data_IF_080256749970
#
_entry.id   IF_080256749970
#
_cell.length_a   1.000
_cell.length_b   1.000
_cell.length_c   1.000
_cell.angle_alpha   90.00
_cell.angle_beta   90.00
_cell.angle_gamma   90.00
#
_symmetry.space_group_name_H-M   'P 1'
#
loop_
_entity.id
_entity.type
_entity.pdbx_description
1 polymer ?
#
# COMPACT_ATOMS: atom_id res chain seq x y z
N UNK A 1 -9.28 -11.80 7.45
CA UNK A 1 -8.45 -10.45 6.80
C UNK A 1 -8.96 -10.60 5.61
N UNK A 2 -9.40 -8.82 4.96
CA UNK A 2 -9.61 -8.71 3.30
C UNK A 2 -8.49 -8.26 2.96
N UNK A 3 -8.33 -8.41 1.55
CA UNK A 3 -7.21 -8.10 0.63
C UNK A 3 -7.24 -7.20 -0.53
N UNK A 4 -7.13 -5.69 -0.35
CA UNK A 4 -7.53 -4.59 -0.58
C UNK A 4 -5.71 -4.02 -1.77
N UNK A 5 -6.35 -4.16 -3.08
CA UNK A 5 -5.61 -3.81 -3.62
C UNK A 5 -5.31 -2.04 -4.19
N UNK A 6 -3.73 -1.88 -4.08
CA UNK A 6 -4.77 0.13 -4.21
C UNK A 6 -5.02 0.59 -5.23
N UNK A 7 -5.78 1.75 -5.72
CA UNK A 7 -6.26 2.24 -6.63
C UNK A 7 -5.42 2.96 -7.30
N UNK A 8 -5.72 2.98 -9.12
CA UNK A 8 -4.72 3.41 -10.23
C UNK A 8 -3.74 4.19 -9.73
N UNK A 9 -2.57 4.28 -9.95
CA UNK A 9 -1.47 4.90 -9.80
C UNK A 9 -1.03 5.61 -11.21
N UNK A 10 -0.46 6.89 -11.36
CA UNK A 10 0.19 7.13 -12.25
C UNK A 10 1.36 6.29 -12.53
N UNK A 11 1.71 5.61 -12.38
CA UNK A 11 2.96 4.25 -12.88
C UNK A 11 2.00 3.76 -13.55
N UNK A 12 0.85 2.74 -12.99
CA UNK A 12 -0.01 2.29 -13.52
C UNK A 12 -0.70 2.73 -14.49
N UNK A 13 -0.81 3.99 -14.86
CA UNK A 13 -1.53 4.66 -15.95
C UNK A 13 -0.43 4.89 -17.37
N UNK A 14 0.55 5.04 -17.06
CA UNK A 14 1.87 5.18 -17.94
C UNK A 14 2.17 3.41 -18.26
N UNK A 15 2.30 2.72 -17.49
CA UNK A 15 3.02 1.59 -17.77
C UNK A 15 1.53 0.42 -18.52
N UNK A 16 0.25 0.99 -18.21
CA UNK A 16 -0.60 -0.04 -19.23
C UNK A 16 -0.41 0.56 -20.54
N UNK A 17 0.02 1.93 -20.56
CA UNK A 17 -0.09 2.44 -21.90
C UNK A 17 0.76 2.28 -22.82
N UNK A 18 2.34 2.00 -22.27
CA UNK A 18 3.51 1.96 -22.98
C UNK A 18 4.19 0.64 -22.34
N UNK A 19 4.17 -0.22 -21.44
CA UNK A 19 5.00 -1.24 -20.92
C UNK A 19 6.09 -0.87 -20.76
N UNK A 20 6.47 -0.20 -20.62
CA UNK A 20 7.87 0.67 -20.10
C UNK A 20 7.70 1.75 -18.77
N UNK A 21 8.62 1.58 -17.94
CA UNK A 21 8.55 2.17 -17.16
C UNK A 21 9.03 3.57 -17.13
N UNK A 22 8.10 4.59 -15.86
CA UNK A 22 8.15 5.54 -16.58
C UNK A 22 9.25 6.89 -15.74
N UNK A 23 9.76 5.84 -15.06
CA UNK A 23 10.85 6.52 -13.79
C UNK A 23 9.96 7.44 -12.81
N UNK A 24 8.97 6.94 -12.33
CA UNK A 24 7.80 7.53 -11.09
C UNK A 24 8.69 7.05 -9.79
N UNK A 25 9.10 7.76 -9.06
CA UNK A 25 8.99 6.98 -7.47
C UNK A 25 8.48 7.06 -7.10
N UNK A 26 7.73 6.10 -6.14
CA UNK A 26 6.36 6.31 -4.85
C UNK A 26 5.08 7.05 -5.72
N UNK A 27 4.96 6.26 -6.65
CA UNK A 27 3.88 7.38 -7.50
C UNK A 27 2.34 7.15 -6.78
N UNK A 28 1.57 8.65 -6.99
CA UNK A 28 0.19 8.51 -6.58
C UNK A 28 -0.88 8.53 -7.23
N UNK A 29 -1.81 8.15 -6.33
CA UNK A 29 -3.53 7.63 -6.84
C UNK A 29 -3.67 8.76 -8.02
N UNK A 30 -3.99 8.36 -9.32
CA UNK A 30 -5.00 9.24 -10.35
C UNK A 30 -6.01 9.67 -10.05
N UNK A 31 -6.75 10.56 -10.19
CA UNK A 31 -8.10 10.60 -9.96
C UNK A 31 -9.19 9.54 -9.73
N UNK A 32 -8.83 8.83 -10.91
CA UNK A 32 -9.62 7.25 -10.85
C UNK A 32 -9.02 6.67 -9.79
N UNK A 33 -8.18 6.18 -9.44
CA UNK A 33 -7.39 5.79 -8.40
C UNK A 33 -7.86 6.12 -6.79
N UNK A 34 -8.24 8.03 -6.94
CA UNK A 34 -9.26 8.34 -5.62
C UNK A 34 -10.92 8.18 -5.81
N UNK A 35 -10.66 7.68 -6.98
CA UNK A 35 -12.63 7.20 -6.99
C UNK A 35 -12.65 5.75 -6.72
N UNK A 36 -11.28 4.92 -7.29
CA UNK A 36 -11.29 3.30 -6.97
C UNK A 36 -11.43 3.36 -5.32
N UNK A 37 -10.74 4.46 -4.51
CA UNK A 37 -10.28 4.14 -3.08
C UNK A 37 -11.31 4.29 -2.72
N UNK A 38 -12.28 5.45 -2.84
CA UNK A 38 -13.74 5.55 -2.30
C UNK A 38 -14.80 4.57 -2.22
N UNK A 39 -14.81 4.03 -3.52
CA UNK A 39 -15.61 3.29 -4.15
C UNK A 39 -15.52 1.80 -3.06
N UNK A 40 -14.18 1.45 -2.56
CA UNK A 40 -13.72 0.41 -1.99
C UNK A 40 -14.02 0.73 -0.46
N UNK A 41 -13.82 1.79 -0.42
CA UNK A 41 -14.18 2.49 1.18
C UNK A 41 -15.87 2.18 1.65
N UNK A 42 -16.56 2.40 0.64
CA UNK A 42 -18.01 2.12 0.92
C UNK A 42 -18.19 0.86 0.50
N UNK A 43 -18.11 -0.13 -0.34
CA UNK A 43 -18.13 -1.44 -0.20
C UNK A 43 -17.55 -1.74 1.23
N UNK A 44 -16.69 -1.78 2.12
CA UNK A 44 -15.56 -2.43 2.71
C UNK A 44 -16.60 -1.91 4.45
N UNK A 45 -17.20 -0.87 4.55
CA UNK A 45 -17.99 0.09 5.38
C UNK A 45 -18.49 -1.05 6.39
N UNK A 46 -19.25 -2.02 5.45
CA UNK A 46 -20.31 -2.93 6.67
C UNK A 46 -19.90 -4.38 6.67
N UNK A 47 -18.53 -4.57 6.19
CA UNK A 47 -17.75 -6.05 6.77
C UNK A 47 -17.24 -6.19 8.17
N UNK A 48 -17.46 -5.32 8.99
CA UNK A 48 -16.67 -5.78 10.11
C UNK A 48 -15.26 -5.15 9.93
N UNK A 49 -14.64 -4.63 9.39
CA UNK A 49 -13.30 -4.42 9.36
C UNK A 49 -13.11 -3.38 10.69
N UNK A 50 -12.14 -4.24 11.69
CA UNK A 50 -11.57 -3.81 13.33
C UNK A 50 -10.13 -2.90 13.25
N UNK A 51 -9.68 -3.42 12.15
CA UNK A 51 -8.34 -2.87 11.32
C UNK A 51 -7.78 -2.70 10.00
N UNK A 52 -6.83 -1.40 10.26
CA UNK A 52 -6.35 -1.19 8.44
C UNK A 52 -4.90 -1.20 8.64
N UNK A 53 -4.75 -2.16 7.75
CA UNK A 53 -2.81 -2.14 8.03
C UNK A 53 -2.59 -1.53 6.38
N UNK A 54 -1.87 -0.72 6.53
CA UNK A 54 -1.22 -0.16 4.80
C UNK A 54 0.47 -0.53 4.54
N UNK A 55 1.19 -0.75 3.58
CA UNK A 55 1.97 -1.03 3.18
C UNK A 55 2.41 1.11 3.26
N UNK A 56 3.35 0.85 3.32
CA UNK A 56 4.28 2.32 3.59
C UNK A 56 3.88 3.03 1.89
N UNK A 57 4.28 2.78 0.82
CA UNK A 57 3.67 3.22 -0.30
C UNK A 57 2.53 4.57 -0.53
N UNK A 58 2.88 5.18 -0.81
CA UNK A 58 1.97 6.72 -0.69
C UNK A 58 0.56 6.43 -1.60
N UNK A 59 0.69 5.67 -2.76
CA UNK A 59 -0.37 4.81 -3.29
C UNK A 59 -1.21 3.45 -2.34
N UNK A 60 -0.81 3.02 -1.52
CA UNK A 60 -1.56 2.47 -0.73
C UNK A 60 -1.94 2.85 0.98
N UNK A 61 -1.15 4.53 1.47
CA UNK A 61 -1.68 5.56 1.70
C UNK A 61 -2.99 5.65 1.34
N UNK A 62 -3.20 6.54 0.33
CA UNK A 62 -4.24 6.97 -0.03
C UNK A 62 -5.63 6.29 -0.46
N UNK A 63 -4.85 5.15 -0.34
CA UNK A 63 -6.09 3.90 -1.16
C UNK A 63 -6.65 3.87 0.40
N UNK A 64 -6.20 3.63 1.80
CA UNK A 64 -7.00 3.42 3.17
C UNK A 64 -7.47 4.34 3.68
N UNK A 65 -6.80 5.50 2.92
CA UNK A 65 -7.49 6.72 3.58
C UNK A 65 -9.20 6.92 3.63
N UNK A 66 -9.49 6.75 2.63
CA UNK A 66 -11.50 7.10 2.99
C UNK A 66 -11.51 5.91 3.78
N UNK A 67 -11.33 4.67 3.80
CA UNK A 67 -11.99 3.55 4.43
C UNK A 67 -11.52 3.85 6.06
N UNK A 68 -10.62 4.26 6.16
CA UNK A 68 -10.62 4.75 7.82
C UNK A 68 -10.91 5.77 8.28
N UNK A 69 -11.41 6.79 7.61
CA UNK A 69 -12.10 7.89 7.90
C UNK A 69 -13.62 7.49 7.76
N UNK A 70 -14.34 6.35 7.00
CA UNK A 70 -15.42 6.16 7.68
C UNK A 70 -15.72 5.39 8.75
N UNK A 71 -14.48 4.55 8.86
CA UNK A 71 -14.74 3.48 10.32
C UNK A 71 -14.24 4.34 11.22
N UNK A 72 -13.45 5.68 11.43
CA UNK A 72 -13.20 5.83 12.73
C UNK A 72 -11.85 5.74 12.90
N UNK A 73 -11.25 4.52 11.97
CA UNK A 73 -9.95 3.48 12.77
C UNK A 73 -8.55 4.13 11.89
N UNK A 74 -7.44 4.35 13.00
CA UNK A 74 -6.35 4.69 11.81
C UNK A 74 -5.77 3.45 11.49
N UNK A 75 -4.91 4.16 10.27
CA UNK A 75 -3.66 3.24 9.58
C UNK A 75 -2.78 3.09 10.10
N UNK A 76 -2.37 1.59 9.82
CA UNK A 76 -1.34 1.03 10.92
C UNK A 76 -0.47 0.89 9.60
N UNK A 77 1.04 1.44 9.14
CA UNK A 77 1.96 1.06 8.23
C UNK A 77 2.70 -0.07 8.91
N UNK A 78 2.62 -0.77 8.05
CA UNK A 78 4.28 -1.84 8.53
C UNK A 78 4.38 -2.11 7.12
N UNK A 79 5.92 -2.01 6.79
CA UNK A 79 6.60 -2.63 5.61
C UNK A 79 6.71 -4.02 4.84
N UNK A 80 5.79 -4.82 6.62
CA UNK A 80 6.19 -6.55 6.23
C UNK A 80 4.76 -6.63 4.68
N UNK A 81 3.83 -5.77 4.07
CA UNK A 81 2.98 -5.92 3.60
C UNK A 81 2.94 -5.22 2.15
N UNK A 82 4.32 -5.12 2.06
CA UNK A 82 5.42 -3.87 1.05
C UNK A 82 4.50 -4.43 -0.33
N UNK A 83 5.23 -3.97 -1.46
CA UNK A 83 5.29 -4.97 -2.92
C UNK A 83 6.41 -5.92 -2.87
N UNK A 84 6.90 -6.79 -3.85
CA UNK A 84 8.18 -6.84 -4.28
C UNK A 84 8.59 -5.92 -5.40
N UNK A 85 10.08 -5.75 -5.26
CA UNK A 85 10.71 -4.94 -6.00
C UNK A 85 10.90 -5.20 -7.05
N UNK A 86 10.62 -3.95 -8.37
CA UNK A 86 10.54 -4.91 -9.58
C UNK A 86 10.95 -3.25 -10.70
N UNK A 87 10.05 -2.45 -9.93
CA UNK A 87 10.05 -1.30 -10.81
C UNK A 87 10.42 0.29 -10.15
N UNK A 88 10.90 1.27 -11.14
CA UNK A 88 11.14 2.78 -10.04
C UNK A 88 9.98 2.65 -8.67
N UNK A 89 8.51 2.58 -9.24
CA UNK A 89 7.61 3.00 -8.60
C UNK A 89 7.57 1.81 -6.77
N UNK A 90 8.83 1.41 -6.99
CA UNK A 90 8.78 0.09 -5.69
C UNK A 90 9.94 0.86 -5.07
N UNK A 91 10.52 2.70 -5.15
CA UNK A 91 11.33 2.92 -4.86
C UNK A 91 10.32 3.99 -3.72
N UNK A 92 10.51 3.92 -2.60
CA UNK A 92 9.60 4.44 -1.78
C UNK A 92 10.09 6.00 -1.07
N UNK A 93 8.84 6.15 -0.38
CA UNK A 93 9.52 7.91 0.30
C UNK A 93 9.76 7.70 1.46
N UNK A 94 11.01 8.10 1.78
CA UNK A 94 11.55 8.33 3.47
C UNK A 94 10.42 8.82 4.57
N UNK A 95 10.64 7.79 5.41
CA UNK A 95 9.85 8.03 6.58
C UNK A 95 9.46 8.95 7.35
N UNK A 96 10.69 9.95 7.22
CA UNK A 96 10.32 11.32 7.91
C UNK A 96 9.68 12.34 6.64
N UNK A 97 9.71 12.57 5.31
CA UNK A 97 8.99 12.74 4.47
C UNK A 97 7.64 12.12 4.86
N UNK A 98 7.06 10.76 4.62
CA UNK A 98 5.94 9.86 4.98
C UNK A 98 5.37 10.77 6.47
N UNK A 99 5.90 10.71 6.88
CA UNK A 99 5.64 11.38 8.71
C UNK A 99 4.68 12.43 8.91
N UNK A 100 5.30 13.69 7.65
CA UNK A 100 5.01 14.89 7.75
C UNK A 100 4.01 15.36 6.88
N UNK A 101 3.53 14.30 5.71
CA UNK A 101 2.44 14.26 4.90
C UNK A 101 1.49 13.53 5.31
N UNK A 102 1.72 12.59 6.67
CA UNK A 102 0.61 11.64 7.21
C UNK A 102 0.66 11.69 8.62
N UNK A 103 0.72 12.94 9.24
CA UNK A 103 0.21 12.79 10.79
C UNK A 103 -0.32 12.22 11.27
N UNK A 104 -1.77 11.76 10.82
CA UNK A 104 -2.66 10.75 11.94
C UNK A 104 -2.67 9.03 11.37
N UNK A 105 -1.15 8.74 10.90
CA UNK A 105 -0.92 7.38 10.51
C UNK A 105 0.18 6.97 11.33
N UNK A 106 -0.17 5.48 12.23
CA UNK A 106 0.74 5.21 12.98
C UNK A 106 1.89 4.09 12.33
N UNK A 107 3.21 4.41 12.02
CA UNK A 107 4.13 4.04 11.69
C UNK A 107 4.76 2.65 12.24
N UNK A 108 4.68 1.54 12.07
CA UNK A 108 5.10 0.48 12.71
C UNK A 108 6.52 -0.08 12.66
N UNK A 109 7.22 0.02 13.19
CA UNK A 109 8.97 -0.31 12.96
C UNK A 109 9.42 -0.36 11.41
N UNK A 110 9.38 1.41 11.38
CA UNK A 110 9.51 1.45 9.64
C UNK A 110 10.69 1.81 10.05
N UNK A 111 12.02 1.80 9.02
CA UNK A 111 13.20 2.68 9.01
C UNK A 111 12.82 3.56 7.86
N UNK A 112 14.08 4.74 8.09
CA UNK A 112 14.00 5.72 7.18
C UNK A 112 13.85 5.43 5.47
N UNK A 113 14.64 4.49 5.38
CA UNK A 113 14.32 3.25 4.01
C UNK A 113 14.21 2.04 3.70
N UNK A 114 13.04 1.77 4.06
CA UNK A 114 12.30 1.15 4.07
C UNK A 114 12.06 -0.17 2.90
N UNK A 115 12.08 0.05 2.11
CA UNK A 115 11.97 0.00 0.56
C UNK A 115 13.49 -1.06 0.26
N UNK A 116 13.02 -2.25 -0.26
CA UNK A 116 14.40 -2.87 -0.74
C UNK A 116 14.96 -2.25 -2.00
N UNK A 117 16.18 -2.08 -2.27
CA UNK A 117 16.76 -1.47 -3.19
C UNK A 117 17.40 -2.78 -4.35
N UNK A 118 17.32 -4.19 -4.18
CA UNK A 118 17.39 -5.15 -4.68
C UNK A 118 16.47 -6.25 -5.29
N UNK A 119 15.53 -6.77 -6.48
CA UNK A 119 14.62 -7.81 -6.04
C UNK A 119 14.78 -8.81 -5.27
N UNK A 120 13.53 -9.18 -4.32
CA UNK A 120 13.86 -9.73 -3.44
C UNK A 120 13.32 -11.49 -4.08
N UNK A 121 14.28 -12.22 -3.45
CA UNK A 121 13.94 -13.72 -3.81
C UNK A 121 12.58 -13.97 -3.19
N UNK A 122 12.42 -15.44 -4.30
CA UNK A 122 10.82 -15.19 -4.29
C UNK A 122 10.46 -16.23 -2.37
N UNK A 123 11.30 -16.62 -2.22
CA UNK A 123 11.25 -17.26 -0.66
C UNK A 123 11.34 -16.27 0.22
N UNK A 124 11.64 -15.24 0.70
CA UNK A 124 11.44 -14.00 0.89
C UNK A 124 10.64 -13.42 0.95
N UNK A 125 10.15 -13.20 -0.26
CA UNK A 125 8.70 -13.02 -0.53
C UNK A 125 7.51 -13.78 0.29
N UNK A 126 7.66 -14.80 0.06
CA UNK A 126 6.73 -15.87 0.86
C UNK A 126 6.69 -15.48 2.10
N UNK A 127 7.80 -15.94 2.80
CA UNK A 127 7.99 -15.68 4.41
C UNK A 127 7.74 -14.15 4.69
N UNK A 128 7.37 -13.28 3.92
CA UNK A 128 7.05 -11.92 4.65
C UNK A 128 5.23 -11.69 4.30
N UNK A 129 5.11 -12.76 3.71
CA UNK A 129 3.53 -12.92 2.91
C UNK A 129 3.05 -13.58 4.58
N UNK A 130 3.57 -14.46 4.75
CA UNK A 130 3.50 -15.40 5.77
C UNK A 130 3.18 -14.58 7.55
N UNK A 131 4.18 -13.66 7.39
CA UNK A 131 4.00 -12.71 8.61
C UNK A 131 3.13 -11.86 8.65
N UNK A 132 3.12 -10.98 7.16
CA UNK A 132 1.80 -9.97 6.88
C UNK A 132 0.45 -10.98 7.47
N UNK A 133 0.24 -11.97 7.02
CA UNK A 133 -1.00 -12.39 7.44
C UNK A 133 -1.16 -12.44 9.27
N UNK A 134 -0.17 -12.92 9.91
CA UNK A 134 -0.14 -12.95 11.71
C UNK A 134 -0.12 -11.22 12.16
N UNK A 135 0.46 -9.83 11.28
CA UNK A 135 0.18 -8.69 11.62
C UNK A 135 -1.43 -8.54 11.27
N UNK A 136 -1.56 -9.16 9.96
CA UNK A 136 -3.44 -8.36 10.04
C UNK A 136 -4.50 -8.90 10.21
N UNK A 137 -4.61 -10.41 10.92
CA UNK A 137 -5.49 -10.98 11.55
C UNK A 137 -6.71 -10.74 10.87
N UNK A 138 -8.01 -10.29 11.58
CA UNK A 138 -9.18 -10.37 11.20
C UNK A 138 -9.19 -8.73 10.49
N UNK A 139 -8.02 -8.11 9.96
CA UNK A 139 -7.96 -6.27 9.57
C UNK A 139 -7.91 -6.88 8.06
N UNK A 140 -8.70 -5.32 7.68
CA UNK A 140 -8.60 -5.04 6.22
C UNK A 140 -6.77 -4.48 5.98
N UNK A 141 -6.19 -5.27 4.71
CA UNK A 141 -4.66 -4.78 4.29
C UNK A 141 -4.55 -4.08 2.91
N UNK A 142 -4.27 -3.28 2.98
CA UNK A 142 -4.05 -3.04 1.94
C UNK A 142 -2.28 -2.68 1.53
N UNK A 143 -2.59 -3.51 -0.26
CA UNK A 143 -1.34 -4.07 0.00
C UNK A 143 -1.21 -2.85 -1.70
N UNK A 144 0.10 -3.10 -1.97
CA UNK A 144 0.25 -2.00 -3.20
C UNK A 144 0.06 -3.51 -4.92
N UNK A 145 -0.43 -4.32 -4.37
CA UNK A 145 -0.97 -5.51 -5.38
C UNK A 145 -0.30 -6.36 -5.89
N UNK A 146 0.05 -7.76 -5.44
CA UNK A 146 0.40 -8.50 -5.83
C UNK A 146 0.43 -9.10 -7.60
N UNK A 147 1.50 -8.44 -8.67
CA UNK A 147 1.04 -9.30 -9.70
C UNK A 147 1.18 -10.59 -10.25
N UNK A 148 0.37 -11.56 -10.15
CA UNK A 148 -0.28 -12.76 -10.51
C UNK A 148 0.87 -13.09 -12.17
N UNK A 149 2.02 -13.31 -11.50
CA UNK A 149 2.72 -13.58 -13.03
C UNK A 149 2.30 -14.87 -13.64
#
# INVERSE_FOLDING_TARGET
MILLRHGQSEFNLHFTATRRDPGIRDPRLTPLGHAQAEAAAEALAAEGVTRIIASPYTRALQTAAPLARRLGLPVLVNPTVRERYAFTCDIGSPLTQLRAEWPAVEFLNVEEGWWPEVEEPADQVIARADAAGDVAGDGAVVTPGCRRV
#
